data_IF_854136954565
#
_entry.id   IF_854136954565
#
_cell.length_a   1.000
_cell.length_b   1.000
_cell.length_c   1.000
_cell.angle_alpha   90.00
_cell.angle_beta   90.00
_cell.angle_gamma   90.00
#
_symmetry.space_group_name_H-M   'P 1'
#
loop_
_entity.id
_entity.type
_entity.pdbx_description
1 polymer ?
#
# COMPACT_ATOMS: atom_id res chain seq x y z
N UNK A 1 -27.13 10.39 13.13
CA UNK A 1 -27.28 9.68 11.84
C UNK A 1 -27.74 8.41 11.84
N UNK A 2 -28.76 7.82 11.21
CA UNK A 2 -28.66 6.27 11.29
C UNK A 2 -27.83 5.48 10.44
N UNK A 3 -26.99 4.94 10.87
CA UNK A 3 -26.05 4.11 10.50
C UNK A 3 -26.83 3.33 9.39
N UNK A 4 -26.15 3.16 7.87
CA UNK A 4 -27.10 1.74 7.01
C UNK A 4 -26.78 0.66 7.20
N UNK A 5 -27.76 -0.30 7.72
CA UNK A 5 -27.83 -1.51 7.98
C UNK A 5 -27.45 -2.27 6.96
N UNK A 6 -26.32 -2.91 6.68
CA UNK A 6 -26.05 -4.15 5.69
C UNK A 6 -26.56 -5.56 6.01
N UNK A 7 -26.87 -5.98 4.81
CA UNK A 7 -27.39 -7.54 4.99
C UNK A 7 -26.04 -8.18 5.27
N UNK A 8 -24.79 -8.32 5.86
CA UNK A 8 -23.30 -8.70 5.19
C UNK A 8 -23.61 -9.86 7.38
N UNK A 9 -22.63 -10.74 7.05
CA UNK A 9 -22.38 -10.79 8.88
C UNK A 9 -20.98 -11.52 8.91
N UNK A 10 -20.17 -10.80 9.78
CA UNK A 10 -18.68 -11.15 10.02
C UNK A 10 -18.15 -12.32 10.85
N UNK A 11 -17.59 -12.95 10.47
CA UNK A 11 -17.20 -14.30 11.12
C UNK A 11 -15.70 -14.21 11.58
N UNK A 12 -15.06 -13.27 11.32
CA UNK A 12 -13.87 -12.77 12.21
C UNK A 12 -13.39 -11.65 12.62
N UNK A 13 -12.44 -11.37 13.29
CA UNK A 13 -12.10 -9.70 12.82
C UNK A 13 -11.72 -9.02 12.36
N UNK A 14 -10.84 -9.24 11.45
CA UNK A 14 -10.87 -8.73 9.91
C UNK A 14 -11.97 -8.79 9.16
N UNK A 15 -12.92 -9.37 9.11
CA UNK A 15 -14.40 -9.08 8.46
C UNK A 15 -15.00 -8.04 9.47
N UNK A 16 -14.97 -8.11 10.50
CA UNK A 16 -15.66 -6.85 11.26
C UNK A 16 -15.17 -5.95 10.99
N UNK A 17 -13.89 -5.56 10.91
CA UNK A 17 -12.95 -4.02 10.12
C UNK A 17 -13.80 -3.70 9.09
N UNK A 18 -13.62 -4.79 8.29
CA UNK A 18 -14.27 -4.38 7.11
C UNK A 18 -16.02 -3.91 6.79
N UNK A 19 -16.69 -4.81 7.61
CA UNK A 19 -17.63 -4.50 7.83
C UNK A 19 -17.76 -2.83 8.20
N UNK A 20 -17.26 -2.87 9.23
CA UNK A 20 -17.40 -1.31 10.32
C UNK A 20 -16.97 -0.45 9.11
N UNK A 21 -15.78 -0.74 8.23
CA UNK A 21 -15.59 0.65 7.42
C UNK A 21 -16.91 0.59 6.13
N UNK A 22 -17.25 -0.42 5.80
CA UNK A 22 -18.14 -0.16 4.69
C UNK A 22 -19.41 -0.02 5.30
N UNK A 23 -19.84 0.07 6.82
CA UNK A 23 -21.12 1.02 7.12
C UNK A 23 -20.66 2.42 7.37
N UNK A 24 -19.15 2.84 7.63
CA UNK A 24 -19.09 3.96 7.65
C UNK A 24 -18.93 4.54 6.59
N UNK A 25 -18.40 3.82 5.43
CA UNK A 25 -17.98 4.52 3.79
C UNK A 25 -18.29 4.45 2.68
N UNK A 26 -19.80 3.29 2.47
CA UNK A 26 -20.13 2.68 1.97
C UNK A 26 -20.99 3.94 1.51
N UNK A 27 -21.40 4.46 -0.11
CA UNK A 27 -22.70 5.12 -0.80
C UNK A 27 -23.78 4.31 -0.25
N UNK A 28 -25.35 5.10 -0.53
CA UNK A 28 -26.05 4.66 -0.32
C UNK A 28 -26.76 3.62 -1.82
N UNK A 29 -25.78 3.58 -2.41
CA UNK A 29 -26.04 2.63 -3.93
C UNK A 29 -25.27 1.45 -4.02
N UNK A 30 -24.04 1.68 -3.15
CA UNK A 30 -23.37 0.23 -3.00
C UNK A 30 -24.24 -0.31 -1.45
N UNK A 31 -24.65 0.59 -0.79
CA UNK A 31 -25.28 -0.67 0.25
C UNK A 31 -26.78 -1.10 -0.19
N UNK A 32 -26.91 -0.50 -1.00
CA UNK A 32 -27.81 -1.37 -2.21
C UNK A 32 -27.72 -2.79 -2.58
N UNK A 33 -26.65 -2.44 -3.12
CA UNK A 33 -25.58 -3.47 -3.94
C UNK A 33 -25.74 -4.64 -3.51
N UNK A 34 -25.21 -4.39 -2.16
CA UNK A 34 -24.36 -5.05 -0.71
C UNK A 34 -26.07 -6.04 -0.52
N UNK A 35 -26.84 -5.38 -0.21
CA UNK A 35 -28.04 -5.95 0.62
C UNK A 35 -29.18 -6.74 -0.45
N UNK A 36 -29.10 -6.77 -1.70
CA UNK A 36 -29.16 -7.26 -3.09
C UNK A 36 -28.59 -7.91 -3.54
N UNK A 37 -27.38 -8.53 -3.44
CA UNK A 37 -26.67 -9.28 -4.01
C UNK A 37 -26.47 -10.47 -3.23
N UNK A 38 -25.47 -11.17 -4.29
CA UNK A 38 -25.31 -12.64 -3.35
C UNK A 38 -23.22 -12.71 -3.04
N UNK A 39 -23.18 -11.27 -2.66
CA UNK A 39 -21.33 -11.26 -2.34
C UNK A 39 -21.36 -11.38 -0.72
N UNK A 40 -20.24 -11.91 -0.27
CA UNK A 40 -19.49 -11.99 0.84
C UNK A 40 -18.97 -11.09 1.19
N UNK A 41 -18.32 -11.08 2.55
CA UNK A 41 -16.84 -10.83 3.21
C UNK A 41 -16.02 -11.47 2.79
N UNK A 42 -16.29 -12.59 2.93
CA UNK A 42 -14.82 -13.91 2.84
C UNK A 42 -14.97 -13.57 1.59
N UNK A 43 -15.87 -13.48 -0.06
CA UNK A 43 -15.39 -13.28 -1.24
C UNK A 43 -14.52 -12.35 -1.46
N UNK A 44 -14.75 -11.06 -0.76
CA UNK A 44 -14.20 -9.95 -1.06
C UNK A 44 -12.75 -9.82 -0.43
N UNK A 45 -12.59 -10.67 0.82
CA UNK A 45 -11.13 -10.86 1.57
C UNK A 45 -10.28 -11.73 0.44
N UNK A 46 -10.99 -12.70 -0.66
CA UNK A 46 -10.39 -13.74 -1.57
C UNK A 46 -9.93 -12.97 -2.69
N UNK A 47 -11.12 -11.78 -3.06
CA UNK A 47 -10.59 -10.69 -4.40
C UNK A 47 -9.21 -9.70 -3.88
N UNK A 48 -9.27 -9.45 -2.67
CA UNK A 48 -8.05 -8.86 -2.39
C UNK A 48 -6.69 -9.33 -2.11
N UNK A 49 -7.12 -10.53 -1.84
CA UNK A 49 -5.87 -11.24 -1.62
C UNK A 49 -4.89 -11.57 -2.75
N UNK A 50 -6.27 -11.67 -4.09
CA UNK A 50 -5.77 -12.01 -5.54
C UNK A 50 -5.40 -10.38 -6.39
N UNK A 51 -5.69 -9.56 -5.78
CA UNK A 51 -5.35 -8.33 -5.60
C UNK A 51 -3.81 -8.24 -5.70
N UNK A 52 -3.57 -8.22 -3.79
CA UNK A 52 -2.12 -8.17 -3.07
C UNK A 52 -1.03 -9.21 -4.06
N UNK A 53 -1.22 -10.31 -3.94
CA UNK A 53 -0.76 -11.00 -5.03
C UNK A 53 -0.18 -11.31 -6.35
N UNK A 54 -0.88 -9.99 -7.29
CA UNK A 54 -0.34 -9.44 -8.26
C UNK A 54 0.24 -8.19 -7.78
N UNK A 55 0.87 -7.74 -6.87
CA UNK A 55 1.26 -6.62 -6.94
C UNK A 55 2.47 -6.87 -5.93
N UNK A 56 2.57 -8.41 -5.81
CA UNK A 56 3.72 -9.19 -4.91
C UNK A 56 5.27 -9.46 -5.30
N UNK A 57 6.22 -8.66 -5.22
CA UNK A 57 7.90 -8.46 -5.34
C UNK A 57 8.37 -9.20 -4.99
N UNK A 58 8.95 -10.97 -5.41
CA UNK A 58 9.58 -12.06 -4.82
C UNK A 58 8.19 -12.96 -3.84
N UNK A 59 7.20 -12.59 -4.02
CA UNK A 59 6.18 -13.33 -3.56
C UNK A 59 5.77 -12.50 -2.02
N UNK A 60 6.51 -10.85 -2.10
CA UNK A 60 6.14 -10.27 -0.68
C UNK A 60 5.29 -9.26 -1.47
N UNK A 61 3.87 -8.60 -0.55
CA UNK A 61 3.52 -7.52 -0.83
C UNK A 61 3.13 -6.60 0.44
N UNK A 62 3.79 -5.22 -0.01
CA UNK A 62 3.19 -4.01 0.94
C UNK A 62 2.20 -3.85 0.07
N UNK A 63 1.14 -3.64 1.70
CA UNK A 63 -0.33 -2.52 0.94
C UNK A 63 -0.76 -2.49 2.09
N UNK A 64 -0.93 -0.69 1.75
CA UNK A 64 -1.85 -0.02 2.74
C UNK A 64 -2.95 -0.45 3.28
N UNK A 65 -3.56 -0.33 4.37
CA UNK A 65 -4.83 -0.67 4.66
C UNK A 65 -6.35 0.03 3.85
N UNK A 66 -5.60 1.64 3.32
CA UNK A 66 -6.88 2.62 2.28
C UNK A 66 -6.66 1.43 0.74
N UNK A 67 -5.64 0.92 0.35
CA UNK A 67 -5.89 0.26 -0.87
C UNK A 67 -6.21 -1.12 -0.62
N UNK A 68 -6.66 -1.68 0.40
CA UNK A 68 -7.50 -3.10 0.96
C UNK A 68 -8.85 -2.58 0.82
N UNK A 69 -9.11 -1.45 1.56
CA UNK A 69 -10.54 -1.26 1.41
C UNK A 69 -10.94 -0.75 0.33
N UNK A 70 -10.27 0.15 -0.59
CA UNK A 70 -10.72 0.46 -2.34
C UNK A 70 -11.34 -0.93 -2.95
N UNK A 71 -10.31 -2.19 -2.69
CA UNK A 71 -10.72 -3.19 -2.96
C UNK A 71 -11.75 -3.85 -3.30
N UNK A 72 -11.86 -3.90 -1.56
CA UNK A 72 -13.21 -4.42 -1.11
C UNK A 72 -14.21 -3.13 -1.82
N UNK A 73 -14.73 -2.29 -1.82
CA UNK A 73 -15.07 -1.31 -2.27
C UNK A 73 -15.49 -1.80 -4.14
N UNK A 74 -14.53 -1.70 -4.90
CA UNK A 74 -14.23 -2.35 -6.01
C UNK A 74 -15.43 -3.74 -6.49
N UNK A 75 -14.72 -4.62 -5.23
CA UNK A 75 -15.75 -6.20 -5.29
C UNK A 75 -17.05 -5.53 -5.38
N UNK A 76 -17.60 -4.98 -4.58
CA UNK A 76 -18.65 -4.76 -4.18
C UNK A 76 -19.53 -4.11 -5.37
N UNK A 77 -19.16 -3.02 -5.85
CA UNK A 77 -19.41 -2.13 -7.16
C UNK A 77 -19.60 -2.69 -8.68
N UNK A 78 -18.72 -3.59 -8.79
CA UNK A 78 -18.22 -4.21 -10.23
C UNK A 78 -19.75 -5.21 -10.23
N UNK A 79 -20.35 -5.47 -11.18
CA UNK A 79 -21.23 -6.25 -11.51
C UNK A 79 -20.75 -7.97 -11.68
N UNK A 80 -21.31 -8.41 -11.07
CA UNK A 80 -20.64 -10.57 -11.36
C UNK A 80 -20.97 -10.42 -13.04
N UNK A 81 -20.07 -9.82 -13.70
CA UNK A 81 -20.06 -10.04 -15.48
C UNK A 81 -19.64 -11.42 -15.46
N UNK A 82 -20.74 -11.92 -15.86
CA UNK A 82 -21.10 -13.45 -16.34
C UNK A 82 -19.94 -14.03 -17.56
N UNK A 83 -19.38 -14.95 -16.27
CA UNK A 83 -18.27 -15.76 -17.18
C UNK A 83 -17.45 -15.51 -18.35
N UNK A 84 -16.26 -14.55 -18.71
CA UNK A 84 -15.90 -14.57 -19.65
C UNK A 84 -14.84 -13.21 -19.46
N UNK A 85 -14.92 -12.24 -19.31
CA UNK A 85 -13.64 -11.19 -18.73
C UNK A 85 -12.57 -11.33 -18.13
N UNK A 86 -11.57 -11.96 -18.84
CA UNK A 86 -10.34 -12.07 -17.64
C UNK A 86 -9.71 -10.75 -17.93
N UNK A 87 -10.10 -10.05 -16.50
CA UNK A 87 -9.69 -8.59 -16.33
C UNK A 87 -8.13 -9.01 -17.11
N UNK A 88 -7.53 -8.27 -17.96
CA UNK A 88 -6.07 -8.13 -18.53
C UNK A 88 -5.06 -8.17 -17.13
N UNK A 89 -5.01 -9.08 -17.11
CA UNK A 89 -3.37 -9.39 -16.58
C UNK A 89 -2.47 -8.16 -16.83
N UNK A 90 -2.36 -7.11 -16.69
CA UNK A 90 -1.18 -6.21 -16.62
C UNK A 90 -0.17 -6.84 -16.11
N UNK A 91 0.59 -7.73 -16.17
CA UNK A 91 1.55 -8.67 -16.16
C UNK A 91 2.48 -7.37 -16.51
N UNK A 92 3.33 -6.33 -15.39
CA UNK A 92 3.62 -5.37 -15.98
C UNK A 92 4.98 -6.39 -16.21
N UNK A 93 5.50 -6.34 -17.37
CA UNK A 93 6.67 -7.12 -17.87
C UNK A 93 7.90 -6.65 -16.90
N UNK A 94 8.80 -7.33 -16.49
CA UNK A 94 9.68 -6.74 -15.35
C UNK A 94 10.63 -5.91 -15.94
N UNK A 95 10.30 -4.75 -15.24
CA UNK A 95 10.24 -3.15 -15.99
C UNK A 95 10.69 -2.27 -14.85
N UNK A 96 11.11 -2.28 -13.85
CA UNK A 96 11.45 -1.27 -12.85
C UNK A 96 12.65 -1.29 -13.24
N UNK A 97 13.35 -0.42 -14.86
CA UNK A 97 14.12 0.14 -14.62
C UNK A 97 14.46 1.08 -13.06
N UNK A 98 15.85 0.23 -12.84
CA UNK A 98 16.45 0.68 -11.90
C UNK A 98 16.63 2.41 -11.62
N UNK A 99 15.71 2.79 -10.80
CA UNK A 99 15.61 4.45 -10.30
C UNK A 99 17.13 4.62 -10.61
N UNK A 100 17.55 5.85 -11.23
CA UNK A 100 19.48 6.16 -11.17
C UNK A 100 19.25 6.33 -9.75
N UNK A 101 20.57 5.43 -9.57
CA UNK A 101 21.08 5.71 -8.30
C UNK A 101 21.34 7.07 -7.77
N UNK A 102 21.15 7.71 -6.88
CA UNK A 102 21.39 9.06 -6.40
C UNK A 102 23.12 9.01 -6.60
N UNK A 103 23.66 9.68 -7.45
CA UNK A 103 24.96 9.60 -7.84
C UNK A 103 25.87 9.63 -6.32
N UNK A 104 26.48 9.33 -5.57
CA UNK A 104 27.20 9.29 -4.53
C UNK A 104 27.65 10.79 -4.59
N UNK A 105 26.91 11.52 -3.95
CA UNK A 105 27.08 12.78 -3.75
C UNK A 105 29.03 13.28 -3.15
N UNK A 106 29.42 13.42 -4.11
CA UNK A 106 31.21 13.66 -3.70
C UNK A 106 31.43 14.38 -2.46
N UNK A 107 31.40 13.81 -1.15
CA UNK A 107 31.73 13.98 0.13
C UNK A 107 33.11 14.50 -0.05
N UNK A 108 33.58 15.74 -0.41
CA UNK A 108 34.49 16.25 -0.19
C UNK A 108 35.39 15.62 1.20
N UNK A 109 36.67 15.01 0.66
CA UNK A 109 37.84 14.57 1.87
C UNK A 109 37.33 15.19 3.23
N UNK A 110 37.82 14.88 4.30
CA UNK A 110 38.12 15.49 5.52
C UNK A 110 39.71 15.28 5.58
N UNK A 111 40.47 16.53 4.95
CA UNK A 111 41.73 16.70 4.78
C UNK A 111 41.97 16.55 6.37
N UNK A 112 42.90 15.87 6.67
CA UNK A 112 44.04 14.88 7.77
C UNK A 112 43.41 15.64 9.34
N UNK A 113 44.12 14.56 10.24
CA UNK A 113 43.41 14.91 11.28
C UNK A 113 43.65 16.46 12.13
N UNK A 114 42.62 17.18 12.01
CA UNK A 114 42.67 18.36 12.94
C UNK A 114 42.97 17.91 14.19
N UNK A 115 44.45 18.54 14.90
CA UNK A 115 45.27 18.15 15.87
C UNK A 115 44.43 19.78 16.65
N UNK A 116 43.56 19.63 17.62
CA UNK A 116 43.25 20.41 18.35
C UNK A 116 44.54 20.90 19.46
N UNK A 117 45.37 22.15 19.40
CA UNK A 117 45.90 23.22 20.10
C UNK A 117 45.34 23.69 21.25
N UNK A 118 45.39 23.06 22.27
CA UNK A 118 44.20 23.38 23.90
C UNK A 118 44.79 24.32 24.52
N UNK A 119 45.60 25.20 23.80
CA UNK A 119 46.34 26.40 24.78
C UNK A 119 46.02 27.80 24.28
N UNK A 120 45.51 27.77 22.97
CA UNK A 120 45.52 29.39 22.46
C UNK A 120 43.88 29.27 21.80
N UNK A 121 43.45 28.55 21.48
CA UNK A 121 41.91 28.88 20.74
C UNK A 121 41.93 29.27 19.37
N UNK A 122 42.59 28.84 18.65
CA UNK A 122 42.89 29.26 17.34
C UNK A 122 42.98 27.88 16.38
N UNK A 123 42.54 27.89 15.03
CA UNK A 123 42.68 26.65 14.29
C UNK A 123 43.58 27.12 13.22
N UNK A 124 45.09 25.94 13.39
CA UNK A 124 45.88 26.28 12.56
C UNK A 124 46.31 24.86 11.45
N UNK A 125 46.33 25.07 10.03
CA UNK A 125 46.45 24.12 9.37
C UNK A 125 47.91 23.73 8.89
N UNK A 126 48.25 22.25 9.11
CA UNK A 126 49.84 22.17 9.52
C UNK A 126 50.25 21.80 7.60
N UNK A 127 50.74 23.19 7.01
CA UNK A 127 51.96 22.83 5.98
C UNK A 127 52.70 21.70 6.24
N UNK A 128 53.05 20.72 5.30
CA UNK A 128 54.18 19.75 5.47
C UNK A 128 55.61 20.30 5.44
N UNK A 129 56.50 19.40 5.92
CA UNK A 129 57.76 19.47 5.22
C UNK A 129 58.07 18.24 6.04
#
# INVERSE_FOLDING_TARGET
MSTPKLNLTAENSTEQRILDYLIENASTELVAKINFGKKTLAGALDYARGEARSMAIDGCAVVDDDTVFGWIIHFFEEDEIKEGAKKPKTRVPGGVKAKPKPKPAKKEKPTGPLVMDLFTGEAVSAVGR
#
